data_IF_549819585905
#
_entry.id   IF_549819585905
#
_cell.length_a   1.000
_cell.length_b   1.000
_cell.length_c   1.000
_cell.angle_alpha   90.00
_cell.angle_beta   90.00
_cell.angle_gamma   90.00
#
_symmetry.space_group_name_H-M   'P 1'
#
loop_
_entity.id
_entity.type
_entity.pdbx_description
1 polymer ?
#
# COMPACT_ATOMS: atom_id res chain seq x y z
N UNK A 1 14.27 -5.28 3.63
CA UNK A 1 15.31 -5.54 3.95
C UNK A 1 16.60 -4.53 3.87
N UNK A 2 16.26 -3.64 3.01
CA UNK A 2 17.58 -2.31 2.92
C UNK A 2 17.65 -1.92 4.54
N UNK A 3 16.89 -2.17 5.64
CA UNK A 3 16.40 -1.50 6.82
C UNK A 3 16.86 -2.41 7.54
N UNK A 4 17.22 -3.19 7.32
CA UNK A 4 17.75 -4.97 8.70
C UNK A 4 19.59 -4.18 8.55
N UNK A 5 19.48 -4.59 10.08
CA UNK A 5 20.93 -4.46 10.79
C UNK A 5 21.84 -4.78 9.64
N UNK A 6 23.17 -4.61 9.39
CA UNK A 6 24.06 -5.77 8.44
C UNK A 6 24.75 -6.93 9.22
N UNK A 7 24.52 -6.91 10.57
CA UNK A 7 25.35 -8.07 11.02
C UNK A 7 23.99 -9.22 11.28
N UNK A 8 22.49 -8.53 10.83
CA UNK A 8 21.65 -9.85 10.70
C UNK A 8 21.58 -10.30 8.87
N UNK A 9 22.54 -9.81 8.41
CA UNK A 9 22.42 -10.31 6.97
C UNK A 9 23.53 -11.91 7.44
N UNK A 10 24.49 -12.00 7.76
CA UNK A 10 25.13 -13.57 8.32
C UNK A 10 23.85 -14.50 8.93
N UNK A 11 22.81 -14.36 9.10
CA UNK A 11 21.93 -15.49 9.56
C UNK A 11 21.57 -15.62 8.26
N UNK A 12 21.36 -15.01 7.01
CA UNK A 12 20.66 -15.76 5.46
C UNK A 12 21.61 -16.21 5.28
N UNK A 13 23.26 -16.56 5.45
CA UNK A 13 23.81 -16.99 4.52
C UNK A 13 24.14 -18.49 4.36
N UNK A 14 23.66 -19.06 6.18
CA UNK A 14 23.36 -20.13 5.70
C UNK A 14 22.01 -20.83 4.93
N UNK A 15 21.12 -19.84 5.25
CA UNK A 15 19.78 -19.83 4.51
C UNK A 15 19.93 -20.30 3.11
N UNK A 16 20.45 -19.03 2.24
CA UNK A 16 20.88 -19.06 1.00
C UNK A 16 21.67 -20.63 0.78
N UNK A 17 22.26 -20.72 1.58
CA UNK A 17 23.32 -21.70 0.48
C UNK A 17 23.10 -23.10 0.95
N UNK A 18 22.48 -23.59 1.85
CA UNK A 18 21.91 -24.80 2.41
C UNK A 18 20.33 -25.13 2.39
N UNK A 19 19.63 -23.97 2.27
CA UNK A 19 18.23 -23.78 2.67
C UNK A 19 17.81 -24.58 4.15
N UNK A 20 18.87 -23.93 5.04
CA UNK A 20 18.38 -24.57 6.52
C UNK A 20 18.62 -23.01 7.58
N UNK A 21 18.24 -23.06 8.37
CA UNK A 21 18.09 -22.07 9.47
C UNK A 21 18.34 -22.52 10.37
N UNK A 22 19.24 -22.52 11.65
CA UNK A 22 19.71 -23.08 12.72
C UNK A 22 19.98 -21.95 13.64
N UNK A 23 19.03 -22.12 14.48
CA UNK A 23 19.48 -21.25 16.26
C UNK A 23 19.59 -21.93 17.16
N UNK A 24 19.72 -21.39 18.02
CA UNK A 24 19.49 -22.48 19.88
C UNK A 24 18.52 -23.28 19.96
N UNK A 25 17.08 -23.23 19.31
CA UNK A 25 15.94 -23.77 19.63
C UNK A 25 15.36 -24.16 18.36
N UNK A 26 16.08 -23.88 17.50
CA UNK A 26 15.44 -24.25 16.52
C UNK A 26 16.26 -24.91 14.73
N UNK A 27 15.94 -25.86 14.33
CA UNK A 27 16.63 -26.62 13.01
C UNK A 27 15.80 -26.55 12.19
N UNK A 28 15.43 -26.39 10.94
CA UNK A 28 14.52 -25.79 9.97
C UNK A 28 14.72 -26.02 8.59
N UNK A 29 14.70 -26.96 7.84
CA UNK A 29 14.99 -27.30 6.75
C UNK A 29 13.84 -26.23 5.84
N UNK A 30 14.63 -25.28 4.97
CA UNK A 30 13.75 -24.59 3.90
C UNK A 30 14.19 -24.30 2.86
N UNK A 31 14.73 -25.88 2.48
CA UNK A 31 15.24 -25.97 1.15
C UNK A 31 14.33 -25.97 -0.39
N UNK A 32 12.86 -25.97 0.20
CA UNK A 32 12.03 -26.02 -1.11
C UNK A 32 10.73 -24.58 -0.95
N UNK A 33 11.50 -23.75 0.31
CA UNK A 33 11.08 -22.32 0.07
C UNK A 33 11.13 -21.09 -1.13
N UNK A 34 10.31 -20.42 -1.21
CA UNK A 34 10.58 -19.48 -2.08
C UNK A 34 10.89 -18.05 -1.01
N UNK A 35 12.01 -17.59 -1.40
CA UNK A 35 12.10 -16.37 -0.18
C UNK A 35 12.16 -14.88 -0.81
N UNK A 36 11.72 -14.21 -0.48
CA UNK A 36 11.22 -13.21 -1.15
C UNK A 36 11.60 -12.00 -0.61
N UNK A 37 12.49 -11.32 -1.13
CA UNK A 37 13.38 -9.94 -0.48
C UNK A 37 12.60 -8.82 -1.17
N UNK A 38 12.16 -7.57 -0.39
CA UNK A 38 11.68 -6.40 -0.59
C UNK A 38 12.63 -5.78 0.01
N UNK A 39 13.29 -4.96 -1.02
CA UNK A 39 13.88 -3.11 -0.59
C UNK A 39 13.50 -2.00 -1.57
N UNK A 40 13.84 -0.59 -1.44
CA UNK A 40 13.98 0.82 -1.99
C UNK A 40 14.77 0.52 -2.62
N UNK A 41 16.20 0.20 -2.77
CA UNK A 41 16.74 0.27 -3.81
C UNK A 41 16.68 0.47 -5.26
N UNK A 42 17.15 1.93 -5.73
CA UNK A 42 16.81 1.71 -7.35
C UNK A 42 17.20 1.44 -8.36
N UNK A 43 18.62 0.37 -7.95
CA UNK A 43 19.28 -0.58 -9.15
C UNK A 43 20.11 -1.61 -8.11
N UNK A 44 19.93 -2.69 -9.35
CA UNK A 44 20.94 -3.91 -9.07
C UNK A 44 22.38 -3.04 -8.74
N UNK A 45 23.10 -2.47 -9.18
CA UNK A 45 24.10 -2.06 -8.63
C UNK A 45 24.01 -1.71 -7.13
N UNK A 46 23.11 -0.85 -7.01
CA UNK A 46 22.86 -0.02 -5.38
C UNK A 46 22.51 -1.25 -4.48
N UNK A 47 21.86 -2.03 -4.95
CA UNK A 47 21.69 -3.68 -4.15
C UNK A 47 22.95 -4.64 -4.02
N UNK A 48 24.08 -4.54 -4.82
CA UNK A 48 25.10 -5.20 -4.87
C UNK A 48 26.10 -4.09 -3.73
N UNK A 49 26.25 -2.88 -4.25
CA UNK A 49 27.17 -2.04 -3.22
C UNK A 49 26.55 -2.34 -1.62
N UNK A 50 25.34 -2.31 -0.92
CA UNK A 50 25.33 -2.09 0.18
C UNK A 50 25.24 -3.49 0.70
N UNK A 51 24.75 -4.69 0.02
CA UNK A 51 24.75 -5.95 0.35
C UNK A 51 26.02 -6.73 0.45
N UNK A 52 26.73 -6.43 -0.35
CA UNK A 52 28.10 -6.71 -1.20
C UNK A 52 28.21 -7.93 -1.91
N UNK A 53 29.00 -8.34 -2.79
CA UNK A 53 29.07 -8.80 -3.55
C UNK A 53 29.03 -10.72 -3.28
N UNK A 54 28.97 -11.22 -1.95
CA UNK A 54 28.74 -12.51 -1.55
C UNK A 54 27.73 -12.80 -1.19
N UNK A 55 26.63 -11.63 -0.43
CA UNK A 55 25.43 -11.70 -0.86
C UNK A 55 24.49 -11.68 -1.99
N UNK A 56 25.12 -11.17 -2.58
CA UNK A 56 24.22 -10.53 -4.46
C UNK A 56 24.26 -11.92 -4.78
N UNK A 57 25.35 -12.60 -4.78
CA UNK A 57 25.90 -13.75 -5.87
C UNK A 57 24.42 -14.88 -5.07
N UNK A 58 24.13 -14.83 -3.88
CA UNK A 58 23.26 -15.71 -3.35
C UNK A 58 21.27 -15.33 -3.88
N UNK A 59 21.28 -14.10 -4.67
CA UNK A 59 20.30 -13.65 -4.88
C UNK A 59 19.80 -14.12 -6.20
N UNK A 60 18.53 -14.90 -6.61
CA UNK A 60 18.50 -15.77 -7.86
C UNK A 60 18.52 -14.39 -9.06
N UNK A 61 17.31 -13.18 -8.45
CA UNK A 61 16.78 -12.78 -9.78
C UNK A 61 16.76 -11.72 -8.77
N UNK A 62 16.66 -9.90 -9.64
CA UNK A 62 16.31 -9.02 -8.88
C UNK A 62 14.92 -8.43 -10.33
N UNK A 63 13.88 -8.16 -9.24
CA UNK A 63 12.85 -7.57 -10.23
C UNK A 63 12.18 -6.27 -9.88
N UNK A 64 12.76 -5.10 -10.80
CA UNK A 64 12.35 -3.67 -10.87
C UNK A 64 11.15 -3.55 -10.68
N UNK A 65 10.42 -2.24 -9.60
CA UNK A 65 8.82 -1.49 -10.01
C UNK A 65 9.77 -0.53 -9.86
N UNK A 66 8.70 -0.40 -11.38
CA UNK A 66 9.12 1.24 -11.63
C UNK A 66 8.07 1.66 -11.08
N UNK A 67 7.69 3.71 -11.17
CA UNK A 67 7.04 4.07 -10.62
C UNK A 67 5.87 3.97 -11.31
N UNK A 68 4.53 4.02 -10.81
CA UNK A 68 3.36 3.77 -11.57
C UNK A 68 3.07 4.71 -12.57
N UNK A 69 2.61 4.62 -13.15
CA UNK A 69 2.21 6.26 -14.85
C UNK A 69 0.61 6.53 -14.03
N UNK A 70 0.71 7.92 -14.37
CA UNK A 70 -0.58 8.08 -14.60
C UNK A 70 -1.70 7.51 -14.74
N UNK A 71 -2.02 6.68 -15.80
CA UNK A 71 -3.07 5.93 -16.19
C UNK A 71 -3.10 4.83 -14.99
N UNK A 72 -2.38 4.15 -14.76
CA UNK A 72 -2.22 3.60 -13.48
C UNK A 72 -2.66 3.98 -12.10
N UNK A 73 -1.65 5.09 -12.09
CA UNK A 73 -2.55 5.95 -10.80
C UNK A 73 -4.34 5.90 -10.91
N UNK A 74 -4.73 6.73 -12.10
CA UNK A 74 -5.86 6.30 -11.95
C UNK A 74 -6.86 5.43 -11.98
N UNK A 75 -6.69 4.21 -12.94
CA UNK A 75 -7.05 2.92 -12.75
C UNK A 75 -7.26 2.55 -10.90
N UNK A 76 -6.16 2.58 -10.36
CA UNK A 76 -6.13 2.34 -9.04
C UNK A 76 -7.08 3.36 -8.48
N UNK A 77 -7.51 4.55 -8.48
CA UNK A 77 -8.04 5.38 -8.12
C UNK A 77 -9.53 4.87 -8.17
N UNK A 78 -10.10 4.75 -9.66
CA UNK A 78 -11.02 3.85 -10.06
C UNK A 78 -11.57 2.76 -9.19
N UNK A 79 -10.45 1.89 -8.98
CA UNK A 79 -10.82 0.85 -8.42
C UNK A 79 -11.27 0.81 -6.58
N UNK A 80 -10.64 1.84 -6.65
CA UNK A 80 -10.53 2.24 -5.13
C UNK A 80 -12.09 2.49 -4.73
N UNK A 81 -12.32 3.65 -5.21
CA UNK A 81 -13.63 3.96 -5.25
C UNK A 81 -15.15 3.19 -5.09
N UNK A 82 -15.19 2.65 -6.36
CA UNK A 82 -15.89 1.26 -6.55
C UNK A 82 -15.91 1.06 -5.10
N UNK A 83 -14.58 0.20 -5.03
CA UNK A 83 -14.58 -0.96 -3.47
C UNK A 83 -15.08 -0.50 -2.61
N UNK A 84 -14.84 1.56 -1.68
CA UNK A 84 -15.49 2.39 -0.63
C UNK A 84 -16.92 2.06 -1.07
N UNK A 85 -17.45 2.64 -2.48
CA UNK A 85 -19.05 2.43 -2.62
C UNK A 85 -19.99 1.03 -2.29
N UNK A 86 -19.21 0.51 -2.66
CA UNK A 86 -19.43 -1.19 -2.30
C UNK A 86 -19.63 -1.33 -0.65
N UNK A 87 -19.18 -0.71 -0.18
CA UNK A 87 -19.78 -1.11 1.44
C UNK A 87 -20.16 0.05 2.27
N UNK A 88 -20.84 1.19 1.12
CA UNK A 88 -21.53 2.13 1.57
C UNK A 88 -23.29 1.23 2.14
N UNK A 89 -23.91 2.13 2.48
CA UNK A 89 -25.43 1.90 1.73
C UNK A 89 -26.08 2.75 1.02
N UNK A 90 -27.12 2.16 0.38
CA UNK A 90 -28.01 2.76 -0.92
C UNK A 90 -28.11 4.56 -0.81
N UNK A 91 -28.41 4.62 0.50
CA UNK A 91 -28.70 6.45 0.36
C UNK A 91 -27.35 7.25 0.82
N UNK A 92 -26.13 6.59 0.93
CA UNK A 92 -24.51 6.81 0.73
C UNK A 92 -24.24 6.99 0.25
N UNK A 93 -24.31 5.68 -1.20
CA UNK A 93 -23.43 5.93 -2.25
C UNK A 93 -24.60 6.84 -3.42
N UNK A 94 -25.74 7.19 -3.19
CA UNK A 94 -26.37 8.28 -3.95
C UNK A 94 -25.92 9.82 -3.68
N UNK A 95 -25.54 9.77 -2.40
CA UNK A 95 -24.83 11.61 -1.98
C UNK A 95 -23.32 11.36 -2.07
N UNK A 96 -22.74 10.46 -2.10
CA UNK A 96 -21.08 10.76 -2.65
C UNK A 96 -21.24 10.51 -4.43
N UNK A 97 -22.02 9.41 -5.22
CA UNK A 97 -22.20 9.95 -6.48
C UNK A 97 -22.39 11.06 -7.51
N UNK A 98 -23.48 12.16 -5.95
CA UNK A 98 -23.50 13.92 -6.53
C UNK A 98 -23.01 14.49 -6.67
N UNK A 99 -21.56 13.90 -6.04
CA UNK A 99 -20.44 15.07 -6.01
C UNK A 99 -19.54 14.87 -7.11
N UNK A 100 -18.54 15.85 -7.32
CA UNK A 100 -16.99 16.07 -8.03
C UNK A 100 -15.86 14.98 -7.26
N UNK A 101 -15.97 14.45 -6.20
CA UNK A 101 -15.09 13.71 -5.99
C UNK A 101 -14.12 13.07 -6.39
N UNK A 102 -14.78 11.69 -7.32
CA UNK A 102 -14.45 10.66 -7.97
C UNK A 102 -13.83 11.54 -9.55
N UNK A 103 -14.36 12.35 -9.93
CA UNK A 103 -13.97 13.06 -11.23
C UNK A 103 -12.61 14.13 -10.78
N UNK A 104 -12.78 14.56 -9.50
CA UNK A 104 -10.98 15.46 -8.98
C UNK A 104 -10.56 14.50 -8.81
N UNK A 105 -10.54 12.90 -8.39
CA UNK A 105 -9.31 12.36 -7.85
C UNK A 105 -8.60 11.72 -9.00
N UNK A 106 -9.54 11.28 -10.29
CA UNK A 106 -8.89 10.60 -10.72
C UNK A 106 -8.45 11.88 -12.59
N UNK A 107 -8.79 12.64 -12.37
CA UNK A 107 -8.02 14.06 -12.78
C UNK A 107 -6.71 14.49 -12.37
N UNK A 108 -6.95 14.39 -10.80
CA UNK A 108 -5.71 14.80 -10.20
C UNK A 108 -4.70 13.70 -9.33
N UNK A 109 -4.73 12.52 -9.95
CA UNK A 109 -3.93 10.91 -9.35
C UNK A 109 -2.29 11.40 -9.95
N UNK A 110 -1.71 11.96 -10.54
CA UNK A 110 -0.46 12.33 -11.10
C UNK A 110 0.26 13.21 -9.97
N UNK A 111 -0.96 14.27 -9.41
CA UNK A 111 0.18 15.29 -8.09
C UNK A 111 0.64 14.25 -7.05
N UNK A 112 0.19 13.23 -7.08
CA UNK A 112 0.53 12.35 -5.77
C UNK A 112 1.65 11.31 -6.37
N UNK A 113 2.56 11.54 -5.37
CA UNK A 113 4.13 10.49 -5.59
C UNK A 113 3.56 8.99 -4.37
N UNK A 114 3.19 9.58 -3.85
CA UNK A 114 2.56 8.37 -3.15
C UNK A 114 1.34 7.38 -3.03
N UNK A 115 1.24 6.71 -3.30
CA UNK A 115 0.11 5.92 -3.84
C UNK A 115 -1.18 5.78 -2.68
N UNK A 116 -0.44 5.84 -1.14
CA UNK A 116 -0.85 5.59 0.29
C UNK A 116 -1.50 6.77 0.31
N UNK A 117 -1.10 7.88 0.34
CA UNK A 117 -1.39 9.30 0.45
C UNK A 117 -2.92 9.67 -0.22
N UNK A 118 -2.53 9.04 -1.60
CA UNK A 118 -3.79 9.41 -2.35
C UNK A 118 -5.14 8.48 -1.99
N UNK A 119 -4.89 7.42 -1.72
CA UNK A 119 -5.90 6.97 -1.28
C UNK A 119 -6.05 7.29 0.20
N UNK A 120 -5.87 7.62 0.98
CA UNK A 120 -6.16 7.91 2.39
C UNK A 120 -6.79 9.37 1.93
N UNK A 121 -6.50 10.02 1.23
CA UNK A 121 -7.01 11.62 0.31
C UNK A 121 -8.58 11.09 0.47
N UNK A 122 -8.42 10.51 -0.84
CA UNK A 122 -9.53 9.66 -1.24
C UNK A 122 -11.06 8.97 -0.35
N UNK A 123 -10.11 8.47 0.85
CA UNK A 123 -11.18 7.82 1.67
C UNK A 123 -11.67 9.15 2.95
N UNK A 124 -10.80 10.00 3.08
CA UNK A 124 -11.01 11.05 4.16
C UNK A 124 -12.31 12.05 3.19
N UNK A 125 -12.22 12.33 1.94
CA UNK A 125 -13.07 13.27 1.15
C UNK A 125 -14.31 12.74 0.90
N UNK A 126 -14.16 11.27 1.33
CA UNK A 126 -15.88 10.50 0.71
C UNK A 126 -16.70 10.27 2.57
N UNK A 127 -15.64 9.80 3.45
CA UNK A 127 -15.85 10.53 4.96
C UNK A 127 -16.56 11.47 5.39
N UNK A 128 -15.54 12.65 5.32
CA UNK A 128 -15.88 13.95 5.41
C UNK A 128 -17.23 13.95 4.90
N UNK A 129 -17.53 14.16 3.61
CA UNK A 129 -18.54 14.67 2.75
C UNK A 129 -19.74 13.78 3.74
N UNK A 130 -19.68 12.50 4.15
CA UNK A 130 -20.99 11.74 4.59
C UNK A 130 -20.98 11.92 6.35
N UNK A 131 -20.19 12.66 6.55
CA UNK A 131 -20.38 13.46 8.10
C UNK A 131 -20.72 14.35 7.97
N UNK A 132 -20.60 15.41 7.28
CA UNK A 132 -21.14 16.50 6.90
C UNK A 132 -22.60 16.24 6.92
N UNK A 133 -23.37 15.22 6.01
CA UNK A 133 -24.87 15.11 5.85
C UNK A 133 -25.16 14.31 7.09
N UNK A 134 -24.44 13.56 7.42
CA UNK A 134 -25.01 12.99 9.12
C UNK A 134 -25.25 14.54 10.15
N UNK A 135 -24.46 15.39 10.21
CA UNK A 135 -24.64 16.23 11.26
C UNK A 135 -26.15 17.68 10.51
N UNK A 136 -26.07 17.67 9.19
CA UNK A 136 -27.51 18.17 8.39
C UNK A 136 -28.32 17.52 8.66
N UNK A 137 -28.63 16.37 8.66
CA UNK A 137 -29.97 15.55 8.98
C UNK A 137 -30.07 15.31 10.49
N UNK A 138 -29.09 15.45 11.31
CA UNK A 138 -29.15 15.48 12.98
C UNK A 138 -29.79 16.88 13.23
N UNK A 139 -29.63 17.89 12.72
CA UNK A 139 -29.60 19.42 12.86
C UNK A 139 -31.10 19.60 12.46
N UNK A 140 -31.98 18.97 11.77
CA UNK A 140 -33.23 18.87 11.25
C UNK A 140 -34.13 17.99 11.59
N UNK A 141 -33.78 17.05 12.39
CA UNK A 141 -34.35 16.67 13.35
C UNK A 141 -34.98 17.45 14.48
N UNK A 142 -33.47 18.04 15.09
CA UNK A 142 -34.09 18.38 16.51
C UNK A 142 -34.55 19.99 16.14
N UNK A 143 -34.80 20.80 14.84
CA UNK A 143 -35.31 21.93 14.93
C UNK A 143 -37.66 21.36 14.95
N UNK A 144 -37.56 20.12 14.84
CA UNK A 144 -38.79 19.21 14.56
C UNK A 144 -39.45 19.55 16.29
N UNK A 145 -39.05 19.49 17.37
CA UNK A 145 -39.18 19.13 18.88
C UNK A 145 -39.31 20.47 19.65
N UNK A 146 -39.58 21.84 18.87
CA UNK A 146 -39.39 23.53 19.67
C UNK A 146 -41.25 23.88 19.27
N UNK A 147 -41.91 22.96 19.44
CA UNK A 147 -43.31 23.54 19.80
C UNK A 147 -44.06 23.26 20.51
#
# INVERSE_FOLDING_TARGET
FDKVNPAFYNAFYQLFDEGRYVDTNYDVNLGQAMILLTCNFGSEEEIKSVLGPAMFSRIGCCIAYEELSTEQKQAIVRNWYVSILASLKEDEKEEIEKTDIFDWFVKNAERYDNIRILKTKLENAIFDRLAEQFVISSNRINVNYSC
#
